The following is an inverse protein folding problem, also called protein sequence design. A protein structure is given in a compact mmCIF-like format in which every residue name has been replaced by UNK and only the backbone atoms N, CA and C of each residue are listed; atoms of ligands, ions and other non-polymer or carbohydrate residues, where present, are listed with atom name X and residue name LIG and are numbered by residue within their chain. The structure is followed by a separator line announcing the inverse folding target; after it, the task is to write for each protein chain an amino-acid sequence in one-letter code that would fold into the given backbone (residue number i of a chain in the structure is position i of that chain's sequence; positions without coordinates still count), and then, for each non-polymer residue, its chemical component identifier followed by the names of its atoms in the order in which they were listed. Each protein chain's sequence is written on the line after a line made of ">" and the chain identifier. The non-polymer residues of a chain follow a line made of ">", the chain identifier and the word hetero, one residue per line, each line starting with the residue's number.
data_IF_059073862269
#
_entry.id   IF_059073862269
#
_cell.length_a   1.000
_cell.length_b   1.000
_cell.length_c   1.000
_cell.angle_alpha   90.00
_cell.angle_beta   90.00
_cell.angle_gamma   90.00
#
_symmetry.space_group_name_H-M   'P 1'
#
loop_
_entity.id
_entity.type
_entity.pdbx_description
1 polymer ?
#
# COMPACT_ATOMS: atom_id res chain seq x y z
N UNK A 1 14.63 -11.47 6.46
CA UNK A 1 14.56 -10.72 5.70
C UNK A 1 13.55 -9.29 6.35
N UNK A 2 13.60 -8.62 5.97
CA UNK A 2 12.33 -7.31 6.18
C UNK A 2 11.94 -6.66 4.95
N UNK A 3 10.50 -6.49 5.45
CA UNK A 3 10.02 -5.78 4.44
C UNK A 3 9.35 -4.41 4.93
N UNK A 4 9.71 -3.31 4.14
CA UNK A 4 9.02 -1.88 4.59
C UNK A 4 7.37 -2.18 3.70
N UNK A 5 6.41 -2.10 4.27
CA UNK A 5 5.36 -2.15 3.77
C UNK A 5 4.39 -1.03 3.88
N UNK A 6 3.33 -0.73 3.17
CA UNK A 6 2.06 -0.29 3.19
C UNK A 6 0.90 -1.16 3.37
N UNK A 7 0.23 -1.59 4.45
CA UNK A 7 -0.76 -2.36 4.00
C UNK A 7 -2.03 -1.62 2.60
N UNK A 8 -2.02 -0.35 2.71
CA UNK A 8 -2.99 -0.04 1.14
C UNK A 8 -2.63 -0.12 0.01
N UNK A 9 -1.06 -0.90 0.26
CA UNK A 9 -0.81 -0.62 -1.52
C UNK A 9 -0.61 -2.21 -2.13
N UNK A 10 -1.19 -2.35 -3.08
CA UNK A 10 -1.50 -3.23 -4.00
C UNK A 10 -0.43 -3.99 -4.25
N UNK A 11 0.64 -3.67 -4.86
CA UNK A 11 2.32 -4.10 -5.20
C UNK A 11 2.79 -4.56 -4.14
N UNK A 12 2.49 -3.76 -2.63
CA UNK A 12 2.96 -4.58 -1.57
C UNK A 12 2.39 -5.84 -0.88
N UNK A 13 1.22 -6.30 -1.46
CA UNK A 13 0.63 -7.49 -1.27
C UNK A 13 1.04 -8.27 -2.26
N UNK A 14 1.37 -7.85 -3.48
CA UNK A 14 1.85 -8.87 -4.55
C UNK A 14 2.97 -9.35 -3.69
N UNK A 15 3.79 -8.47 -3.33
CA UNK A 15 5.09 -8.85 -2.91
C UNK A 15 4.89 -9.67 -1.73
N UNK A 16 4.20 -9.73 -0.57
CA UNK A 16 3.76 -10.22 0.53
C UNK A 16 3.63 -11.82 -0.30
N UNK A 17 2.48 -12.18 -0.97
CA UNK A 17 1.93 -13.54 -1.75
C UNK A 17 3.14 -14.07 -2.17
N UNK A 18 3.62 -13.47 -2.63
CA UNK A 18 5.40 -14.65 -3.21
C UNK A 18 6.37 -14.50 -2.20
N UNK A 19 6.51 -13.71 -1.47
CA UNK A 19 7.16 -14.45 -0.32
C UNK A 19 6.90 -15.66 0.61
N UNK A 20 5.51 -15.38 0.84
CA UNK A 20 4.78 -16.56 1.55
C UNK A 20 4.32 -17.95 0.70
N UNK A 21 4.40 -17.79 -1.15
CA UNK A 21 4.57 -18.73 -1.52
C UNK A 21 5.99 -19.62 -2.17
N UNK A 22 6.71 -18.91 -1.59
CA UNK A 22 8.01 -19.09 -1.46
C UNK A 22 8.62 -19.92 -0.26
N UNK A 23 7.97 -19.44 0.74
CA UNK A 23 8.40 -20.65 2.14
C UNK A 23 8.98 -19.34 2.80
N UNK A 24 9.55 -18.27 2.39
CA UNK A 24 10.68 -17.23 2.94
C UNK A 24 9.95 -16.78 3.95
N UNK A 25 10.64 -16.72 5.52
CA UNK A 25 10.38 -15.85 6.59
C UNK A 25 11.18 -14.40 6.35
N UNK A 26 9.39 -13.45 6.59
CA UNK A 26 10.17 -12.10 6.41
C UNK A 26 9.13 -11.12 7.67
N UNK A 27 10.06 -10.24 8.15
CA UNK A 27 9.67 -9.58 8.97
C UNK A 27 8.54 -8.05 8.38
N UNK A 28 7.74 -7.70 8.97
CA UNK A 28 6.77 -6.65 8.05
C UNK A 28 6.87 -5.52 9.40
N UNK A 29 7.81 -4.73 8.77
CA UNK A 29 7.86 -3.24 9.51
C UNK A 29 6.92 -1.92 8.64
N UNK A 30 5.77 -1.60 9.53
CA UNK A 30 5.29 -0.40 9.22
C UNK A 30 5.88 0.73 9.61
N UNK A 31 6.67 1.21 8.17
CA UNK A 31 7.60 2.27 8.47
C UNK A 31 6.81 3.77 8.24
N UNK A 32 5.68 3.09 7.90
CA UNK A 32 4.64 5.09 8.05
C UNK A 32 4.25 5.28 9.72
N UNK A 33 3.95 4.87 10.39
CA UNK A 33 3.99 4.23 11.91
C UNK A 33 5.09 4.38 12.56
N UNK A 34 6.02 3.76 12.09
CA UNK A 34 7.75 3.31 12.99
C UNK A 34 8.50 4.00 11.93
N UNK A 35 8.46 5.19 11.72
CA UNK A 35 9.25 5.54 10.77
C UNK A 35 10.82 5.06 10.93
N UNK A 36 11.79 5.00 10.61
CA UNK A 36 13.40 4.64 10.59
C UNK A 36 14.33 5.79 11.08
N UNK A 37 14.73 6.14 11.47
CA UNK A 37 16.11 7.20 12.18
C UNK A 37 16.78 7.70 10.52
N UNK A 38 17.53 8.74 10.45
CA UNK A 38 18.57 9.24 9.68
C UNK A 38 19.61 8.55 9.27
N UNK A 39 19.80 7.85 10.55
CA UNK A 39 21.08 6.78 10.59
C UNK A 39 20.80 5.24 9.97
N UNK A 40 19.19 4.76 10.30
CA UNK A 40 18.93 3.85 9.50
C UNK A 40 18.53 3.66 8.10
N UNK A 41 18.16 5.32 7.72
CA UNK A 41 18.14 5.31 6.66
C UNK A 41 18.93 5.34 5.85
N UNK A 42 20.27 6.01 6.46
CA UNK A 42 21.33 6.54 5.33
C UNK A 42 22.31 4.61 5.23
N UNK A 43 22.09 3.97 6.41
CA UNK A 43 22.63 2.39 6.14
C UNK A 43 21.23 2.08 4.90
N UNK A 44 20.24 2.05 4.95
CA UNK A 44 19.45 1.27 3.82
C UNK A 44 19.63 2.02 2.87
N UNK A 45 19.81 3.09 2.51
CA UNK A 45 20.58 3.54 1.02
C UNK A 45 21.56 2.99 0.34
N UNK A 46 22.41 2.92 1.39
CA UNK A 46 23.95 2.14 1.14
C UNK A 46 23.92 0.95 0.91
N UNK A 47 22.80 0.28 1.44
CA UNK A 47 22.55 -1.12 1.08
C UNK A 47 21.99 -1.79 -0.26
N UNK A 48 21.11 -0.66 -0.61
CA UNK A 48 20.57 -0.21 -1.87
C UNK A 48 21.41 -0.05 -3.35
N UNK A 49 22.12 0.65 -2.75
CA UNK A 49 23.28 1.19 -3.38
C UNK A 49 22.30 2.30 -4.46
N UNK A 50 22.04 2.92 -3.94
CA UNK A 50 20.99 4.15 -4.53
C UNK A 50 21.25 5.43 -3.70
N UNK A 51 20.65 6.64 -4.41
CA UNK A 51 20.62 8.19 -3.19
C UNK A 51 19.12 8.17 -3.29
N UNK A 52 19.11 9.00 -1.85
CA UNK A 52 17.76 9.42 -1.76
C UNK A 52 17.07 10.29 -2.62
N UNK A 53 17.06 10.21 -3.38
CA UNK A 53 16.76 11.22 -4.62
C UNK A 53 16.01 10.08 -5.59
N UNK A 54 16.84 8.80 -5.48
CA UNK A 54 16.31 7.20 -6.42
C UNK A 54 15.18 7.08 -6.02
N UNK A 55 15.21 6.91 -4.40
CA UNK A 55 13.88 6.09 -3.62
C UNK A 55 13.40 7.03 -3.45
N UNK A 56 13.18 8.67 -3.51
CA UNK A 56 12.49 9.59 -2.81
C UNK A 56 10.73 9.72 -4.19
N UNK A 57 9.69 9.71 -3.53
CA UNK A 57 8.59 9.71 -4.24
C UNK A 57 8.13 11.46 -4.07
N UNK A 58 8.86 11.58 -5.46
CA UNK A 58 8.77 13.47 -5.40
C UNK A 58 7.31 13.81 -5.69
N UNK A 59 6.90 12.87 -5.82
CA UNK A 59 4.85 13.30 -6.43
C UNK A 59 3.69 13.19 -5.12
N UNK A 60 4.71 12.96 -4.11
CA UNK A 60 3.74 12.83 -3.14
C UNK A 60 3.77 14.73 -2.83
N UNK A 61 2.40 14.71 -1.94
CA UNK A 61 2.02 16.06 -1.04
C UNK A 61 3.11 16.83 -0.59
N UNK A 62 3.62 15.48 0.39
CA UNK A 62 4.80 16.65 1.27
C UNK A 62 5.89 16.99 0.45
N UNK A 63 6.50 15.87 -0.66
CA UNK A 63 7.41 16.32 -1.56
C UNK A 63 7.22 17.81 -2.57
N UNK A 64 5.92 17.80 -2.87
CA UNK A 64 5.57 19.00 -3.48
C UNK A 64 5.49 20.63 -2.14
N UNK A 65 4.98 20.35 -1.49
CA UNK A 65 4.88 21.29 -0.64
C UNK A 65 6.59 21.58 -0.20
N UNK A 66 7.30 20.79 -0.30
CA UNK A 66 8.76 20.99 0.29
C UNK A 66 9.74 21.64 -1.09
N UNK A 67 8.44 21.71 -2.06
CA UNK A 67 9.59 22.02 -3.37
C UNK A 67 10.73 20.63 -3.80
N UNK A 68 10.65 19.75 -3.39
CA UNK A 68 11.59 18.97 -3.49
C UNK A 68 12.23 18.25 -4.89
N UNK A 69 11.40 18.75 -5.98
CA UNK A 69 11.88 18.63 -7.05
C UNK A 69 12.92 19.13 -8.05
N UNK A 70 13.06 20.83 -7.18
CA UNK A 70 13.86 21.47 -7.52
C UNK A 70 15.06 21.77 -6.36
N UNK A 71 15.08 20.34 -5.59
CA UNK A 71 16.19 20.70 -4.96
C UNK A 71 17.36 19.72 -5.64
N UNK A 72 18.49 20.57 -5.06
CA UNK A 72 20.16 19.49 -5.59
C UNK A 72 19.99 18.57 -5.49
N UNK A 73 20.82 17.83 -5.89
CA UNK A 73 20.86 16.17 -6.47
C UNK A 73 22.67 15.89 -6.59
N UNK A 74 23.48 16.67 -4.96
CA UNK A 74 24.53 16.03 -5.12
C UNK A 74 24.64 15.89 -3.27
N UNK A 75 25.67 15.41 -3.15
CA UNK A 75 26.12 14.75 -2.34
C UNK A 75 25.95 16.04 -0.79
N UNK A 76 26.12 16.91 -0.97
CA UNK A 76 25.76 18.04 0.06
C UNK A 76 24.76 18.23 0.50
N UNK A 77 23.72 18.26 -0.57
CA UNK A 77 22.14 17.95 -0.54
C UNK A 77 21.71 16.69 0.33
N UNK A 78 22.61 15.51 0.33
CA UNK A 78 22.08 14.17 0.37
C UNK A 78 21.66 13.99 1.95
N UNK A 79 22.22 14.39 2.97
CA UNK A 79 21.64 14.89 4.59
C UNK A 79 19.58 16.12 4.40
N UNK A 80 19.71 16.62 3.49
CA UNK A 80 18.68 17.38 3.83
C UNK A 80 17.78 16.48 3.37
N UNK A 81 18.05 15.37 2.28
CA UNK A 81 16.98 14.50 1.71
C UNK A 81 16.55 13.55 2.50
N UNK A 82 17.45 13.11 3.17
CA UNK A 82 17.55 12.17 4.57
C UNK A 82 16.51 12.11 5.47
N UNK A 83 16.70 13.91 5.90
CA UNK A 83 15.68 14.66 7.26
C UNK A 83 14.57 14.62 6.36
N UNK A 84 14.02 15.13 5.53
CA UNK A 84 12.46 15.17 4.76
C UNK A 84 12.02 13.63 4.45
N UNK A 85 12.74 12.95 4.38
CA UNK A 85 12.31 11.20 3.96
C UNK A 85 11.91 10.61 5.70
N UNK A 86 12.86 11.30 6.52
CA UNK A 86 12.58 10.91 7.92
C UNK A 86 11.68 11.49 8.65
N UNK A 87 11.24 12.79 8.84
CA UNK A 87 9.85 14.10 8.48
C UNK A 87 8.68 12.89 8.10
N UNK A 88 8.64 12.85 6.58
CA UNK A 88 7.64 12.75 5.59
C UNK A 88 7.77 11.39 5.17
N UNK A 89 7.38 9.91 6.32
CA UNK A 89 7.97 8.87 5.61
C UNK A 89 7.28 8.50 4.17
N UNK A 90 6.13 9.19 4.09
CA UNK A 90 5.30 8.36 2.82
C UNK A 90 6.35 8.57 1.53
N UNK A 91 7.01 9.50 1.82
CA UNK A 91 8.10 9.43 0.81
C UNK A 91 9.14 8.99 0.29
N UNK A 92 9.36 8.21 1.18
CA UNK A 92 9.94 6.68 0.51
C UNK A 92 9.53 5.79 -0.29
N UNK A 93 9.98 5.10 -1.24
CA UNK A 93 9.94 4.34 -1.71
C UNK A 93 8.98 3.32 -1.51
N UNK A 94 8.17 2.19 -2.08
CA UNK A 94 7.58 1.27 -1.89
C UNK A 94 7.85 0.11 -2.69
N UNK A 95 7.46 -1.18 -2.18
CA UNK A 95 8.10 -1.80 -1.20
C UNK A 95 9.49 -1.73 -0.92
N UNK A 96 10.26 -1.81 -0.20
CA UNK A 96 11.79 -1.42 0.28
C UNK A 96 11.81 -3.09 0.76
N UNK A 97 12.94 -4.13 0.21
CA UNK A 97 13.17 -5.56 0.82
C UNK A 97 14.31 -4.73 1.31
N UNK A 98 14.92 -5.54 2.62
CA UNK A 98 15.76 -5.59 3.01
C UNK A 98 16.44 -6.98 3.40
N UNK A 99 17.59 -7.83 2.53
CA UNK A 99 17.73 -9.06 2.46
C UNK A 99 18.61 -9.43 3.55
N UNK A 100 18.90 -10.55 4.62
CA UNK A 100 19.61 -10.78 5.18
C UNK A 100 21.40 -10.86 4.78
N UNK A 101 21.53 -10.91 3.87
CA UNK A 101 23.01 -10.83 3.25
C UNK A 101 23.40 -9.54 3.23
N UNK A 102 22.49 -8.72 3.78
CA UNK A 102 22.81 -7.13 4.18
C UNK A 102 22.43 -6.23 2.72
N UNK A 103 22.05 -7.16 1.75
CA UNK A 103 21.58 -5.96 0.89
C UNK A 103 20.13 -5.62 0.70
N UNK A 104 20.09 -4.26 0.01
CA UNK A 104 18.14 -3.83 -0.03
C UNK A 104 18.04 -3.67 -1.72
N UNK A 105 16.36 -3.88 -1.68
CA UNK A 105 16.14 -3.97 -3.09
C UNK A 105 14.73 -3.03 -3.32
N UNK A 106 14.17 -2.50 -4.32
CA UNK A 106 13.07 -1.60 -4.71
C UNK A 106 12.71 -2.99 -4.98
N UNK A 107 11.18 -3.47 -4.33
CA UNK A 107 10.15 -3.93 -4.32
C UNK A 107 9.38 -3.80 -5.92
N UNK A 108 9.86 -2.74 -6.37
CA UNK A 108 8.64 -2.19 -7.35
C UNK A 108 8.26 -3.58 -8.90
N UNK A 109 9.12 -4.45 -9.35
CA UNK A 109 8.93 -5.07 -10.42
C UNK A 109 8.94 -6.36 -9.80
N UNK A 110 8.17 -7.16 -10.39
CA UNK A 110 8.86 -8.76 -10.70
C UNK A 110 9.62 -9.37 -10.52
N UNK A 111 10.70 -8.66 -10.95
CA UNK A 111 11.88 -9.24 -11.42
C UNK A 111 12.77 -8.86 -10.02
N UNK A 112 12.66 -7.78 -9.50
CA UNK A 112 13.11 -7.07 -8.34
C UNK A 112 12.91 -8.20 -6.89
N UNK A 113 11.54 -8.34 -6.82
CA UNK A 113 11.16 -9.84 -6.16
C UNK A 113 11.43 -10.81 -6.44
N UNK A 114 11.74 -11.29 -8.16
CA UNK A 114 12.63 -12.55 -8.14
C UNK A 114 13.94 -12.86 -7.53
N UNK A 115 14.44 -11.47 -7.71
CA UNK A 115 15.66 -11.23 -7.21
C UNK A 115 15.82 -11.38 -6.02
N UNK A 116 15.08 -11.15 -5.17
CA UNK A 116 15.30 -11.21 -3.73
C UNK A 116 14.96 -12.36 -3.58
N UNK A 117 13.71 -13.17 -3.76
CA UNK A 117 13.62 -14.74 -3.56
C UNK A 117 14.65 -15.83 -3.77
N UNK A 118 15.68 -15.18 -5.08
CA UNK A 118 17.12 -16.03 -4.97
C UNK A 118 18.04 -15.71 -4.37
N UNK A 119 18.26 -14.48 -3.86
CA UNK A 119 18.90 -14.43 -3.00
C UNK A 119 18.96 -14.51 -1.18
N UNK A 120 17.60 -14.56 -1.29
CA UNK A 120 17.61 -15.26 0.25
C UNK A 120 17.21 -16.71 0.48
N UNK A 121 16.58 -17.33 -0.95
CA UNK A 121 17.01 -19.16 -1.30
C UNK A 121 18.37 -19.22 -1.00
N UNK A 122 19.40 -18.70 -1.16
CA UNK A 122 20.66 -18.86 -1.51
C UNK A 122 21.68 -18.90 0.23
N UNK A 123 20.50 -18.18 0.88
CA UNK A 123 21.43 -18.29 2.41
C UNK A 123 20.32 -19.07 3.16
N UNK A 124 20.54 -20.32 4.03
CA UNK A 124 19.85 -21.39 4.90
C UNK A 124 20.06 -20.43 5.99
N UNK A 125 19.22 -19.53 6.60
CA UNK A 125 19.36 -18.63 7.79
C UNK A 125 17.83 -18.49 8.51
N UNK A 126 17.91 -19.39 9.45
CA UNK A 126 16.72 -19.36 10.77
C UNK A 126 15.91 -17.79 10.99
N UNK A 127 14.77 -18.29 10.03
CA UNK A 127 14.02 -17.15 10.45
C UNK A 127 12.57 -17.65 10.80
N UNK A 128 12.65 -17.52 11.96
CA UNK A 128 10.55 -17.54 13.19
C UNK A 128 10.03 -16.80 12.17
N UNK A 129 8.51 -17.44 12.06
CA UNK A 129 7.10 -16.79 12.40
C UNK A 129 6.73 -16.48 13.68
N UNK A 130 6.39 -15.07 13.26
CA UNK A 130 5.46 -14.31 14.06
C UNK A 130 4.30 -14.53 13.83
N UNK A 131 3.01 -15.69 13.81
CA UNK A 131 1.75 -15.93 13.51
C UNK A 131 1.11 -14.85 13.31
N UNK A 132 0.41 -15.41 12.05
CA UNK A 132 -0.94 -15.07 11.45
C UNK A 132 -1.75 -16.26 12.28
N UNK A 133 -2.35 -16.55 13.25
CA UNK A 133 -3.18 -17.50 13.65
C UNK A 133 -4.33 -16.92 13.03
N UNK A 134 -4.89 -17.44 11.81
CA UNK A 134 -6.85 -17.57 11.66
C UNK A 134 -7.42 -18.32 12.57
N UNK A 135 -7.84 -18.57 13.60
CA UNK A 135 -9.29 -19.72 14.24
C UNK A 135 -10.22 -19.98 13.39
N UNK A 136 -10.28 -21.11 13.11
CA UNK A 136 -11.43 -21.81 13.31
C UNK A 136 -12.60 -21.85 11.85
N UNK A 137 -12.12 -22.09 10.96
CA UNK A 137 -13.32 -22.77 10.06
C UNK A 137 -13.56 -23.93 10.21
N UNK A 138 -14.31 -24.72 10.90
CA UNK A 138 -14.04 -25.79 11.49
C UNK A 138 -14.73 -26.92 10.34
N UNK A 139 -13.89 -28.01 9.79
CA UNK A 139 -14.56 -28.99 9.23
C UNK A 139 -14.41 -30.16 10.07
N UNK A 140 -15.65 -30.37 10.02
CA UNK A 140 -16.12 -32.13 10.61
C UNK A 140 -16.25 -33.21 9.56
N UNK A 141 -15.28 -33.89 10.35
CA UNK A 141 -15.93 -35.13 9.37
C UNK A 141 -16.31 -36.47 10.23
N UNK A 142 -17.01 -37.08 9.69
CA UNK A 142 -18.36 -37.79 10.36
C UNK A 142 -17.78 -39.03 10.91
N UNK A 143 -18.96 -40.02 11.72
CA UNK A 143 -19.15 -41.53 11.51
C UNK A 143 -20.10 -41.51 12.82
N UNK A 144 -21.00 -42.22 12.85
CA UNK A 144 -21.47 -43.34 11.73
C UNK A 144 -23.07 -43.96 12.06
N UNK A 145 -24.09 -44.67 11.86
CA UNK A 145 -25.11 -45.37 11.81
C UNK A 145 -26.10 -45.34 12.90
N UNK A 146 -27.37 -44.84 11.86
CA UNK A 146 -28.58 -46.88 11.79
C UNK A 146 -29.41 -46.93 13.26
N UNK A 147 -30.52 -47.20 13.85
CA UNK A 147 -31.93 -47.40 13.27
C UNK A 147 -33.09 -46.98 13.90
N UNK A 148 -34.37 -47.65 14.67
CA UNK A 148 -35.56 -46.91 13.85
C UNK A 148 -36.54 -47.40 15.15
N UNK A 149 -37.27 -46.39 15.12
CA UNK A 149 -39.00 -46.50 15.97
C UNK A 149 -39.75 -44.98 15.72
N UNK A 150 -40.98 -45.75 15.52
CA UNK A 150 -42.31 -45.02 15.38
C UNK A 150 -42.83 -44.45 16.48
N UNK A 151 -43.45 -43.39 15.84
CA UNK A 151 -45.31 -43.22 16.31
C UNK A 151 -45.52 -41.76 16.08
N UNK A 152 -46.14 -41.34 15.11
CA UNK A 152 -47.51 -40.03 15.16
C UNK A 152 -48.76 -40.85 16.05
N UNK A 153 -49.89 -39.82 16.04
CA UNK A 153 -50.18 -38.34 15.90
C UNK A 153 -50.76 -37.61 16.57
N UNK A 154 -51.83 -36.55 16.41
CA UNK A 154 -52.68 -36.06 16.60
C UNK A 154 -52.64 -34.55 16.21
N UNK A 155 -53.56 -33.92 15.30
CA UNK A 155 -54.27 -33.19 14.85
C UNK A 155 -54.88 -32.22 15.93
N UNK A 156 -54.78 -30.72 15.16
CA UNK A 156 -55.83 -30.55 14.31
C UNK A 156 -55.41 -28.79 14.41
N UNK A 157 -55.83 -27.72 13.60
CA UNK A 157 -57.24 -27.21 13.00
C UNK A 157 -56.94 -25.96 12.46
N UNK A 158 -57.09 -25.89 10.90
CA UNK A 158 -58.35 -24.37 10.38
C UNK A 158 -57.25 -23.04 10.73
N UNK A 159 -57.26 -22.62 8.69
CA UNK A 159 -57.24 -21.58 8.15
C UNK A 159 -58.48 -20.61 8.71
N UNK A 160 -58.97 -19.38 7.86
CA UNK A 160 -58.03 -18.51 7.21
C UNK A 160 -58.39 -17.04 7.90
N UNK A 161 -57.33 -16.20 6.87
CA UNK A 161 -58.49 -14.59 7.14
C UNK A 161 -58.01 -13.50 7.25
N UNK A 162 -57.05 -12.50 6.34
CA UNK A 162 -56.72 -11.18 6.56
C UNK A 162 -56.13 -10.68 5.59
N UNK A 163 -56.42 -9.79 4.85
CA UNK A 163 -56.04 -9.37 3.40
C UNK A 163 -56.25 -7.87 3.76
N UNK A 164 -55.35 -7.31 3.19
CA UNK A 164 -55.40 -5.49 2.89
C UNK A 164 -55.01 -4.54 3.75
N UNK A 165 -54.90 -3.18 3.62
CA UNK A 165 -53.74 -2.37 3.11
C UNK A 165 -53.23 -0.93 3.73
N UNK A 166 -52.38 -0.57 2.88
CA UNK A 166 -52.42 1.01 3.11
C UNK A 166 -51.14 1.73 4.07
N UNK A 167 -50.24 2.08 3.21
CA UNK A 167 -50.38 3.24 2.31
C UNK A 167 -49.49 4.76 3.18
N UNK A 168 -48.60 5.13 2.06
CA UNK A 168 -48.28 6.70 2.15
C UNK A 168 -46.70 7.04 3.07
N UNK A 169 -45.99 7.32 1.25
CA UNK A 169 -46.46 8.44 0.85
C UNK A 169 -45.66 9.55 1.71
N UNK A 170 -44.57 10.50 1.43
CA UNK A 170 -44.28 11.42 -0.07
C UNK A 170 -42.78 11.70 0.08
N UNK A 171 -42.46 12.86 -0.44
CA UNK A 171 -41.27 13.01 -1.31
C UNK A 171 -40.44 13.92 -1.14
N UNK A 172 -39.20 14.49 -1.34
CA UNK A 172 -39.08 15.72 -1.90
C UNK A 172 -38.21 16.89 -1.12
N UNK A 173 -37.00 17.51 -1.77
CA UNK A 173 -36.14 18.93 -2.62
C UNK A 173 -35.12 19.13 -3.42
N UNK A 174 -35.14 18.71 -4.16
CA UNK A 174 -34.93 20.26 -5.05
C UNK A 174 -33.25 20.34 -4.49
N UNK A 175 -32.58 20.41 -6.26
CA UNK A 175 -31.98 21.28 -7.46
C UNK A 175 -31.66 22.24 -6.89
N UNK A 176 -30.61 23.04 -7.38
CA UNK A 176 -30.05 23.92 -8.60
C UNK A 176 -28.87 24.31 -9.48
N UNK A 177 -28.64 24.67 -10.52
CA UNK A 177 -27.43 24.51 -11.38
C UNK A 177 -26.70 25.99 -11.01
N UNK A 178 -25.94 26.43 -12.38
CA UNK A 178 -25.26 27.73 -12.70
C UNK A 178 -23.65 27.77 -11.82
N UNK A 179 -23.23 28.38 -12.60
CA UNK A 179 -23.04 29.08 -14.31
C UNK A 179 -21.82 29.92 -13.96
N UNK A 180 -20.93 29.91 -15.61
CA UNK A 180 -19.72 31.21 -15.81
C UNK A 180 -19.15 30.72 -16.37
N UNK A 181 -18.62 30.43 -17.72
CA UNK A 181 -18.46 32.09 -18.55
C UNK A 181 -16.37 31.96 -18.04
N UNK A 182 -15.88 32.28 -19.13
CA UNK A 182 -15.90 32.70 -20.85
C UNK A 182 -14.04 32.47 -21.03
N UNK A 183 -14.02 32.64 -22.69
CA UNK A 183 -12.33 32.59 -23.24
C UNK A 183 -11.80 33.63 -22.97
N UNK A 184 -10.68 34.14 -22.85
CA UNK A 184 -9.97 35.41 -23.04
C UNK A 184 -8.26 35.01 -23.60
N UNK A 185 -7.74 35.70 -24.62
CA UNK A 185 -6.57 35.38 -24.88
C UNK A 185 -5.05 36.39 -24.24
N UNK A 186 -4.15 36.57 -24.43
CA UNK A 186 -3.13 37.35 -24.47
C UNK A 186 -1.55 36.58 -24.29
N UNK A 187 -1.22 35.91 -25.61
CA UNK A 187 0.21 36.02 -25.87
C UNK A 187 0.96 37.08 -26.72
N UNK A 188 1.35 38.07 -26.07
CA UNK A 188 2.56 38.78 -26.30
C UNK A 188 3.47 39.00 -25.75
N UNK A 189 4.93 38.31 -26.51
CA UNK A 189 6.24 38.88 -26.19
C UNK A 189 6.79 38.04 -27.09
N UNK A 190 7.79 38.54 -27.41
CA UNK A 190 9.26 39.27 -27.00
C UNK A 190 9.66 40.33 -27.36
N UNK A 191 10.09 40.88 -26.01
CA UNK A 191 11.18 42.31 -26.14
C UNK A 191 12.21 41.54 -26.81
N UNK A 192 12.57 42.39 -27.79
CA UNK A 192 14.11 42.12 -28.47
C UNK A 192 15.03 42.89 -27.60
N UNK A 193 16.20 42.98 -27.05
CA UNK A 193 17.08 43.80 -26.76
C UNK A 193 17.87 44.36 -27.59
N UNK A 194 18.36 45.79 -28.04
CA UNK A 194 19.17 46.49 -28.75
C UNK A 194 20.34 46.02 -27.92
N UNK A 195 20.96 45.54 -28.85
CA UNK A 195 22.80 45.15 -28.65
C UNK A 195 23.30 46.51 -29.59
N UNK A 196 23.97 47.08 -28.33
CA UNK A 196 24.75 48.38 -28.72
C UNK A 196 26.10 47.79 -28.48
N UNK A 197 26.56 47.79 -30.01
CA UNK A 197 28.47 47.88 -30.36
C UNK A 197 28.37 48.01 -31.40
N UNK A 198 29.50 48.81 -31.44
CA UNK A 198 30.16 48.97 -32.93
C UNK A 198 30.21 51.12 -32.76
#
# INVERSE_FOLDING_TARGET
>A
MEIWNNPSCSKCAAARTALDEAGVGYALRPYLDRPPSAAELAEVLRRLDARPWDVCRTQEPAAVALGMADWPRDEAAEPRWIEAMVAAPELIQRPLLLLDDGSALVGRTAGALAEALRRTAATPGTGAQPGLVTPGSAVTPGSAATLPGAATPGSAATLPGGVTPGSAATPGSAATPGSGAEPGPGAIAPADPPHLVG
#
